data_IF_973223620362
#
_entry.id   IF_973223620362
#
_cell.length_a   1.000
_cell.length_b   1.000
_cell.length_c   1.000
_cell.angle_alpha   90.00
_cell.angle_beta   90.00
_cell.angle_gamma   90.00
#
_symmetry.space_group_name_H-M   'P 1'
#
loop_
_entity.id
_entity.type
_entity.pdbx_description
1 polymer ?
#
# COMPACT_ATOMS: atom_id res chain seq x y z
N UNK A 1 66.51 -34.09 19.38
CA UNK A 1 65.35 -33.39 18.75
C UNK A 1 65.37 -32.25 18.11
N UNK A 2 65.95 -32.60 16.91
CA UNK A 2 66.21 -31.02 15.81
C UNK A 2 66.56 -31.81 14.35
N UNK A 3 66.20 -32.62 14.14
CA UNK A 3 66.11 -33.25 13.10
C UNK A 3 64.93 -33.08 12.25
N UNK A 4 63.69 -33.84 12.74
CA UNK A 4 61.96 -33.69 12.42
C UNK A 4 61.61 -32.13 12.26
N UNK A 5 62.14 -30.90 12.66
CA UNK A 5 61.48 -29.99 12.99
C UNK A 5 61.75 -29.49 11.72
N UNK A 6 63.00 -29.27 10.30
CA UNK A 6 63.07 -28.74 9.79
C UNK A 6 62.40 -29.32 8.41
N UNK A 7 62.03 -30.93 8.26
CA UNK A 7 61.34 -31.19 7.15
C UNK A 7 59.91 -31.24 7.14
N UNK A 8 59.21 -30.85 8.79
CA UNK A 8 57.65 -30.95 8.26
C UNK A 8 57.37 -28.81 7.96
N UNK A 9 58.59 -28.20 8.57
CA UNK A 9 57.90 -26.86 7.73
C UNK A 9 58.39 -26.30 6.16
N UNK A 10 59.09 -27.35 5.25
CA UNK A 10 59.75 -27.15 4.31
C UNK A 10 58.47 -27.94 3.41
N UNK A 11 58.01 -29.53 3.83
CA UNK A 11 56.41 -30.04 3.37
C UNK A 11 55.41 -28.97 3.28
N UNK A 12 55.06 -28.35 4.58
CA UNK A 12 53.85 -26.88 4.64
C UNK A 12 54.32 -26.10 3.50
N UNK A 13 55.10 -25.07 3.21
CA UNK A 13 55.69 -24.31 2.23
C UNK A 13 55.23 -24.61 0.67
N UNK A 14 56.02 -25.90 0.70
CA UNK A 14 55.58 -26.18 -0.87
C UNK A 14 53.72 -26.75 -1.30
N UNK A 15 53.16 -27.07 -0.11
CA UNK A 15 51.76 -27.35 -0.11
C UNK A 15 50.70 -25.91 -0.01
N UNK A 16 51.53 -24.92 -0.07
CA UNK A 16 50.48 -23.86 0.10
C UNK A 16 50.91 -23.20 -0.96
N UNK A 17 52.07 -23.31 -1.92
CA UNK A 17 52.25 -22.50 -3.26
C UNK A 17 51.74 -23.10 -4.35
N UNK A 18 51.11 -24.57 -4.04
CA UNK A 18 50.12 -25.27 -5.04
C UNK A 18 48.85 -24.96 -5.42
N UNK A 19 48.26 -23.83 -4.69
CA UNK A 19 47.51 -22.85 -4.38
C UNK A 19 47.55 -21.67 -5.75
N UNK A 20 48.41 -22.35 -6.57
CA UNK A 20 48.97 -21.04 -7.56
C UNK A 20 47.00 -20.66 -7.65
N UNK A 21 47.33 -19.21 -7.79
CA UNK A 21 45.96 -18.42 -8.28
C UNK A 21 45.03 -19.42 -9.26
N UNK A 22 44.00 -19.80 -8.69
CA UNK A 22 43.05 -20.60 -9.55
C UNK A 22 42.54 -19.31 -9.92
N UNK A 23 43.14 -18.51 -11.19
CA UNK A 23 42.28 -17.45 -11.99
C UNK A 23 41.13 -18.16 -12.42
N UNK A 24 40.32 -17.92 -11.74
CA UNK A 24 38.73 -18.34 -11.76
C UNK A 24 38.88 -17.70 -12.93
N UNK A 25 38.82 -18.74 -14.53
CA UNK A 25 37.84 -17.99 -15.31
C UNK A 25 36.80 -17.74 -15.15
N UNK A 26 36.26 -16.56 -14.78
CA UNK A 26 35.26 -16.06 -14.99
C UNK A 26 34.23 -15.82 -16.11
N UNK A 27 33.48 -16.75 -16.03
CA UNK A 27 32.72 -17.79 -17.32
C UNK A 27 31.88 -16.40 -17.46
N UNK A 28 32.04 -16.10 -19.28
CA UNK A 28 31.42 -15.28 -19.60
C UNK A 28 29.59 -15.74 -18.95
N UNK A 29 29.43 -16.92 -19.18
CA UNK A 29 28.08 -17.76 -19.01
C UNK A 29 27.88 -17.46 -17.66
N UNK A 30 28.73 -17.24 -16.75
CA UNK A 30 28.48 -17.02 -15.18
C UNK A 30 27.76 -16.12 -14.76
N UNK A 31 28.51 -14.82 -15.85
CA UNK A 31 28.59 -13.35 -15.60
C UNK A 31 26.80 -12.86 -16.34
N UNK A 32 26.47 -13.20 -17.18
CA UNK A 32 25.42 -13.62 -17.92
C UNK A 32 24.04 -14.18 -16.80
N UNK A 33 24.31 -15.27 -16.27
CA UNK A 33 23.12 -15.78 -15.48
C UNK A 33 22.91 -14.96 -14.30
N UNK A 34 24.19 -14.37 -13.79
CA UNK A 34 24.35 -13.22 -12.72
C UNK A 34 23.55 -12.43 -13.19
N UNK A 35 23.62 -11.55 -14.45
CA UNK A 35 22.99 -10.46 -14.83
C UNK A 35 21.63 -10.53 -15.35
N UNK A 36 21.02 -11.55 -15.70
CA UNK A 36 19.98 -12.07 -15.30
C UNK A 36 19.13 -12.12 -13.91
N UNK A 37 19.97 -13.03 -13.30
CA UNK A 37 19.45 -13.07 -11.90
C UNK A 37 19.45 -12.04 -10.95
N UNK A 38 19.63 -10.76 -11.11
CA UNK A 38 19.78 -8.93 -11.11
C UNK A 38 18.65 -8.85 -10.94
N UNK A 39 18.01 -8.75 -12.79
CA UNK A 39 17.10 -8.12 -13.37
C UNK A 39 16.00 -9.15 -12.71
N UNK A 40 15.89 -9.91 -12.34
CA UNK A 40 14.61 -10.97 -12.18
C UNK A 40 14.17 -10.17 -10.50
N UNK A 41 15.84 -10.35 -9.30
CA UNK A 41 15.24 -9.31 -8.19
C UNK A 41 14.60 -8.12 -8.29
N UNK A 42 15.24 -7.64 -8.81
CA UNK A 42 14.74 -6.16 -9.43
C UNK A 42 13.67 -5.99 -9.78
N UNK A 43 13.26 -6.75 -10.81
CA UNK A 43 11.57 -6.65 -10.74
C UNK A 43 10.81 -7.26 -10.01
N UNK A 44 11.03 -8.34 -9.44
CA UNK A 44 10.82 -8.73 -7.99
C UNK A 44 10.01 -7.57 -6.64
N UNK A 45 11.48 -6.71 -6.37
CA UNK A 45 11.11 -5.99 -5.90
C UNK A 45 10.47 -4.30 -6.31
N UNK A 46 10.11 -4.75 -7.03
CA UNK A 46 9.26 -3.64 -7.75
C UNK A 46 7.40 -4.22 -7.52
N UNK A 47 7.85 -5.56 -8.10
CA UNK A 47 6.01 -6.20 -7.45
C UNK A 47 5.77 -6.21 -5.87
N UNK A 48 7.17 -6.63 -5.00
CA UNK A 48 6.38 -6.17 -3.76
C UNK A 48 6.33 -5.22 -3.18
N UNK A 49 7.16 -3.81 -3.66
CA UNK A 49 6.73 -2.54 -3.57
C UNK A 49 5.23 -2.48 -3.39
N UNK A 50 4.80 -2.39 -4.92
CA UNK A 50 3.77 -2.15 -5.73
C UNK A 50 2.75 -3.51 -4.55
N UNK A 51 2.58 -4.79 -3.99
CA UNK A 51 1.97 -5.01 -3.56
C UNK A 51 1.69 -4.77 -2.02
N UNK A 52 2.88 -4.08 -1.41
CA UNK A 52 2.90 -3.46 -0.06
C UNK A 52 2.28 -2.25 -0.07
N UNK A 53 2.49 -1.46 -0.93
CA UNK A 53 1.33 -0.35 -1.04
C UNK A 53 -0.13 -0.26 -1.56
N UNK A 54 -0.69 -1.17 -2.21
CA UNK A 54 -1.69 -2.01 -2.41
C UNK A 54 -2.36 -2.78 -1.08
N UNK A 55 -1.56 -3.21 -0.49
CA UNK A 55 -2.00 -3.61 1.04
C UNK A 55 -2.58 -2.20 2.08
N UNK A 56 -1.69 -1.79 2.08
CA UNK A 56 -1.54 -0.45 2.57
C UNK A 56 -2.82 0.55 2.77
N UNK A 57 -2.85 0.74 0.80
CA UNK A 57 -4.20 1.43 0.61
C UNK A 57 -5.50 0.61 1.01
N UNK A 58 -5.51 -0.79 0.89
CA UNK A 58 -6.56 -0.88 1.01
C UNK A 58 -6.84 -1.08 2.78
N UNK A 59 -5.77 -1.28 3.62
CA UNK A 59 -5.93 -0.96 5.27
C UNK A 59 -6.45 0.48 5.42
N UNK A 60 -6.06 1.46 4.69
CA UNK A 60 -6.40 2.82 4.30
C UNK A 60 -7.97 3.01 4.03
N UNK A 61 -8.53 2.53 3.18
CA UNK A 61 -9.89 2.14 2.58
C UNK A 61 -10.91 1.73 4.03
N UNK A 62 -10.36 0.57 4.81
CA UNK A 62 -11.16 0.11 5.44
C UNK A 62 -11.38 1.71 6.98
N UNK A 63 -10.30 2.37 7.33
CA UNK A 63 -10.38 3.34 8.38
C UNK A 63 -11.69 4.66 7.57
N UNK A 64 -11.59 4.27 6.29
CA UNK A 64 -12.04 5.49 5.53
C UNK A 64 -13.53 4.71 5.28
N UNK A 65 -13.78 4.06 5.44
CA UNK A 65 -15.92 3.80 5.23
C UNK A 65 -15.90 3.30 6.90
N UNK A 66 -14.94 3.36 7.96
CA UNK A 66 -15.51 3.04 9.19
C UNK A 66 -15.95 4.60 9.03
N UNK A 67 -14.96 5.73 8.96
CA UNK A 67 -15.59 7.16 9.30
C UNK A 67 -16.37 7.42 8.41
N UNK A 68 -16.49 7.10 7.23
CA UNK A 68 -17.84 7.20 6.53
C UNK A 68 -19.10 6.68 7.20
N UNK A 69 -19.46 5.48 7.75
CA UNK A 69 -20.26 4.90 8.44
C UNK A 69 -20.80 6.13 9.51
N UNK A 70 -19.58 6.31 10.24
CA UNK A 70 -19.74 7.54 11.33
C UNK A 70 -20.55 8.75 10.94
N UNK A 71 -20.22 9.33 10.04
CA UNK A 71 -20.34 10.64 8.86
C UNK A 71 -21.84 10.25 8.58
N UNK A 72 -22.44 9.29 8.05
CA UNK A 72 -23.71 8.87 7.74
C UNK A 72 -24.56 8.80 8.90
N UNK A 73 -24.09 8.04 9.79
CA UNK A 73 -25.13 8.31 11.10
C UNK A 73 -25.30 9.78 11.47
N UNK A 74 -24.40 10.61 11.64
CA UNK A 74 -24.79 11.53 11.82
C UNK A 74 -25.31 12.57 10.75
N UNK A 75 -25.20 12.42 9.90
CA UNK A 75 -26.21 12.92 8.56
C UNK A 75 -27.75 12.54 9.04
N UNK A 76 -27.60 11.32 9.08
CA UNK A 76 -28.89 11.00 8.73
C UNK A 76 -30.17 11.57 10.65
N UNK A 77 -29.17 11.35 11.48
CA UNK A 77 -29.63 11.88 13.28
C UNK A 77 -29.29 13.27 12.87
N UNK A 78 -29.03 14.08 12.20
CA UNK A 78 -28.61 15.36 11.69
C UNK A 78 -30.30 15.92 11.10
N UNK A 79 -30.58 14.82 9.92
CA UNK A 79 -31.76 15.37 8.98
C UNK A 79 -32.93 15.09 10.04
N UNK A 80 -33.21 13.89 10.52
CA UNK A 80 -34.08 13.75 10.82
C UNK A 80 -34.79 14.90 12.04
N UNK A 81 -33.07 15.43 13.03
CA UNK A 81 -33.44 16.75 13.73
C UNK A 81 -34.43 17.83 12.93
N UNK A 82 -33.51 17.99 11.61
CA UNK A 82 -34.00 19.15 10.84
C UNK A 82 -35.20 18.71 10.45
N UNK A 83 -35.78 17.72 9.54
CA UNK A 83 -37.74 17.41 9.68
C UNK A 83 -38.45 17.18 10.48
N UNK A 84 -37.87 17.50 12.18
CA UNK A 84 -38.79 17.28 13.23
C UNK A 84 -39.02 18.59 13.66
N UNK A 85 -37.79 19.37 13.39
CA UNK A 85 -38.15 21.03 13.64
C UNK A 85 -38.91 21.60 12.72
N UNK A 86 -38.78 20.95 11.41
CA UNK A 86 -39.38 21.83 10.22
C UNK A 86 -40.78 21.42 10.49
N UNK A 87 -41.16 20.39 10.99
CA UNK A 87 -43.10 19.94 11.50
C UNK A 87 -43.43 21.10 12.65
N UNK A 88 -42.43 20.99 13.90
CA UNK A 88 -42.94 21.71 14.84
C UNK A 88 -43.28 23.49 14.03
N UNK A 89 -42.15 24.04 13.58
CA UNK A 89 -42.66 25.02 12.82
C UNK A 89 -44.00 25.16 12.04
N UNK A 90 -44.38 24.00 11.23
CA UNK A 90 -45.57 24.14 10.70
C UNK A 90 -46.62 24.13 11.27
N UNK A 91 -46.48 23.00 11.80
CA UNK A 91 -47.46 22.89 12.92
C UNK A 91 -47.78 24.62 14.83
N UNK A 92 -46.79 24.71 14.13
CA UNK A 92 -46.43 25.63 15.68
C UNK A 92 -47.46 27.33 14.88
N UNK A 93 -47.72 27.78 15.80
CA UNK A 93 -48.27 29.58 15.65
C UNK A 93 -47.24 30.57 14.29
N UNK A 94 -48.44 31.28 13.57
CA UNK A 94 -47.71 32.23 12.37
C UNK A 94 -46.85 33.14 13.19
N UNK A 95 -45.52 33.31 12.75
CA UNK A 95 -44.51 34.22 12.97
C UNK A 95 -44.00 33.74 14.77
N UNK A 96 -43.68 32.36 15.05
CA UNK A 96 -42.37 32.04 16.13
C UNK A 96 -41.51 31.96 15.37
N UNK A 97 -40.58 32.81 15.86
CA UNK A 97 -39.09 33.16 14.82
C UNK A 97 -38.93 32.32 15.74
N UNK A 98 -38.24 31.89 16.97
CA UNK A 98 -37.59 30.76 17.85
C UNK A 98 -37.92 29.56 17.14
N UNK A 99 -38.92 28.96 16.75
CA UNK A 99 -39.27 28.10 16.15
C UNK A 99 -38.59 28.01 14.94
N UNK A 100 -38.70 29.28 14.21
CA UNK A 100 -38.00 29.36 12.63
C UNK A 100 -36.54 29.10 12.64
N UNK A 101 -36.17 29.51 13.77
CA UNK A 101 -34.75 30.29 14.18
C UNK A 101 -33.75 28.34 14.36
N UNK A 102 -34.98 27.75 15.04
CA UNK A 102 -34.20 26.02 15.41
C UNK A 102 -34.22 25.38 14.12
N UNK A 103 -35.17 25.65 13.26
CA UNK A 103 -35.83 24.87 12.07
C UNK A 103 -34.48 25.32 10.82
N UNK A 104 -34.19 26.25 10.98
CA UNK A 104 -32.81 26.93 9.80
C UNK A 104 -31.87 26.53 10.67
N UNK A 105 -31.45 26.39 11.82
CA UNK A 105 -30.45 26.21 12.22
C UNK A 105 -29.96 24.36 12.36
N UNK A 106 -30.98 23.34 12.04
CA UNK A 106 -31.30 22.23 12.59
C UNK A 106 -31.06 21.87 10.89
N UNK A 107 -31.63 22.68 9.40
CA UNK A 107 -31.21 22.43 8.82
C UNK A 107 -29.97 22.86 8.15
N UNK A 108 -29.11 24.08 8.58
CA UNK A 108 -27.82 23.98 8.17
C UNK A 108 -26.71 22.99 8.91
N UNK A 109 -27.41 21.95 9.79
CA UNK A 109 -26.63 21.41 10.25
C UNK A 109 -26.34 20.15 9.57
N UNK A 110 -27.63 19.77 9.32
CA UNK A 110 -28.08 18.66 8.20
C UNK A 110 -27.52 18.75 6.99
N UNK A 111 -27.52 19.87 6.65
CA UNK A 111 -26.31 20.38 5.21
C UNK A 111 -25.20 20.37 5.48
N UNK A 112 -24.56 20.50 6.27
CA UNK A 112 -23.19 20.27 7.03
C UNK A 112 -22.96 19.07 6.96
N UNK A 113 -23.51 18.37 8.18
CA UNK A 113 -23.13 16.51 7.69
C UNK A 113 -23.31 15.90 6.55
N UNK A 114 -24.49 16.15 5.93
CA UNK A 114 -24.50 15.29 5.01
C UNK A 114 -23.22 15.85 3.71
N UNK A 115 -22.55 17.31 3.50
CA UNK A 115 -21.25 17.61 2.75
C UNK A 115 -20.07 16.74 3.28
N UNK A 116 -20.06 16.70 4.95
CA UNK A 116 -19.14 16.04 5.13
C UNK A 116 -18.93 14.73 4.83
N UNK A 117 -20.18 14.08 4.60
CA UNK A 117 -20.13 12.29 4.75
C UNK A 117 -20.19 12.12 2.80
N UNK A 118 -20.48 13.05 2.31
CA UNK A 118 -20.29 13.42 0.32
C UNK A 118 -19.08 13.57 0.76
N UNK A 119 -18.33 14.15 0.96
CA UNK A 119 -16.80 14.30 0.85
C UNK A 119 -15.79 13.42 1.55
N UNK A 120 -16.61 12.34 2.30
CA UNK A 120 -16.03 11.09 2.69
C UNK A 120 -16.04 10.04 1.72
N UNK A 121 -17.10 9.71 1.27
CA UNK A 121 -17.84 9.37 0.00
C UNK A 121 -16.86 9.21 -1.35
N UNK A 122 -16.49 10.57 -1.35
CA UNK A 122 -15.28 11.10 -2.58
C UNK A 122 -13.70 10.24 -2.23
N UNK A 123 -13.46 10.97 -0.99
CA UNK A 123 -12.26 9.80 -1.11
C UNK A 123 -12.23 8.75 -0.65
N UNK A 124 -13.31 7.73 -0.32
CA UNK A 124 -13.25 6.44 -0.65
C UNK A 124 -13.30 6.05 -2.34
N UNK A 125 -14.00 6.92 -3.01
CA UNK A 125 -14.17 7.01 -4.29
C UNK A 125 -12.96 6.73 -4.85
N UNK A 126 -11.44 8.00 -4.76
CA UNK A 126 -10.89 8.35 -5.39
C UNK A 126 -9.80 7.24 -4.71
N UNK A 127 -9.87 6.66 -3.33
CA UNK A 127 -8.80 5.53 -3.14
C UNK A 127 -9.34 4.04 -3.70
N UNK A 128 -10.39 3.92 -4.06
CA UNK A 128 -10.25 2.28 -4.56
C UNK A 128 -10.18 2.90 -6.23
N UNK A 129 -10.25 3.85 -6.90
CA UNK A 129 -9.85 4.03 -8.38
C UNK A 129 -8.06 3.94 -8.38
N UNK A 130 -7.49 4.40 -7.08
CA UNK A 130 -6.23 4.27 -6.69
C UNK A 130 -5.70 2.55 -6.39
N UNK A 131 -6.47 2.13 -5.65
CA UNK A 131 -6.21 0.45 -5.83
C UNK A 131 -6.25 -0.20 -6.58
N UNK A 132 -7.74 0.24 -7.53
CA UNK A 132 -7.49 -0.52 -9.15
C UNK A 132 -6.16 -0.22 -10.09
N UNK A 133 -5.76 1.11 -9.88
CA UNK A 133 -4.87 1.62 -10.82
C UNK A 133 -3.63 0.65 -10.23
N UNK A 134 -2.97 0.81 -9.28
CA UNK A 134 -1.84 -0.51 -8.36
C UNK A 134 -2.46 -2.36 -8.82
N UNK A 135 -3.83 -2.73 -8.39
CA UNK A 135 -3.71 -3.96 -9.00
C UNK A 135 -3.07 -4.32 -10.48
N UNK A 136 -3.94 -3.16 -11.27
CA UNK A 136 -3.40 -3.24 -13.14
C UNK A 136 -1.68 -3.06 -13.13
N UNK A 137 -1.12 -2.42 -12.37
CA UNK A 137 0.43 -2.19 -12.17
C UNK A 137 0.83 -3.37 -11.60
N UNK A 138 0.50 -4.07 -10.91
CA UNK A 138 0.99 -5.09 -10.19
C UNK A 138 0.48 -6.77 -11.22
N UNK A 139 -0.51 -6.65 -11.73
CA UNK A 139 -0.66 -7.64 -13.24
C UNK A 139 0.25 -7.75 -14.14
N UNK A 140 0.50 -6.25 -14.29
CA UNK A 140 1.49 -5.98 -15.44
C UNK A 140 3.10 -6.86 -15.29
N UNK A 141 3.47 -6.10 -13.68
CA UNK A 141 4.93 -6.64 -13.26
C UNK A 141 4.96 -7.92 -13.19
N UNK A 142 3.79 -8.33 -12.48
CA UNK A 142 3.92 -9.97 -12.36
C UNK A 142 3.99 -10.65 -13.57
N UNK A 143 3.06 -10.43 -14.15
CA UNK A 143 3.58 -10.89 -16.25
C UNK A 143 4.98 -10.72 -16.41
N UNK A 144 5.59 -9.64 -16.05
CA UNK A 144 7.08 -9.28 -16.69
C UNK A 144 8.14 -9.99 -15.99
N UNK A 145 7.76 -10.29 -14.41
CA UNK A 145 8.44 -11.32 -13.38
C UNK A 145 8.26 -12.64 -14.10
N UNK A 146 7.52 -13.04 -14.59
CA UNK A 146 7.33 -14.75 -14.81
C UNK A 146 7.96 -14.98 -15.96
N UNK A 147 7.50 -13.95 -17.15
CA UNK A 147 8.14 -14.44 -18.12
C UNK A 147 9.92 -14.12 -18.09
N UNK A 148 10.53 -13.29 -17.52
CA UNK A 148 11.98 -13.04 -17.09
C UNK A 148 12.73 -14.44 -16.31
N UNK A 149 11.53 -14.91 -15.28
CA UNK A 149 11.38 -16.50 -14.83
C UNK A 149 11.90 -17.55 -15.83
N UNK A 150 10.85 -17.64 -16.48
CA UNK A 150 10.58 -18.56 -17.76
C UNK A 150 12.25 -18.40 -18.70
N UNK A 151 12.20 -17.44 -19.36
CA UNK A 151 13.53 -17.03 -19.96
C UNK A 151 14.83 -17.78 -19.36
N UNK A 152 14.82 -17.56 -17.71
CA UNK A 152 16.05 -18.19 -17.25
C UNK A 152 15.99 -19.43 -16.80
N UNK A 153 14.62 -20.41 -16.75
CA UNK A 153 14.55 -22.08 -16.32
C UNK A 153 15.30 -22.36 -17.30
#
# INVERSE_FOLDING_TARGET
MKRGLKAVTVVAIILFTAMGAVAQKIDKDAIATLKRKKEILNEQTKLNDLELKAAYEALSQQELIADAEKLNEEADKAMKTAKQHASDLHDGEIGDEKLAKKATQAAKDASKSTEKAHKQAEKIAKSKKYLERLNDDIRKQRILVDELIKENA
#
